data_IF_144371980514
#
_entry.id   IF_144371980514
#
_cell.length_a   1.000
_cell.length_b   1.000
_cell.length_c   1.000
_cell.angle_alpha   90.00
_cell.angle_beta   90.00
_cell.angle_gamma   90.00
#
_symmetry.space_group_name_H-M   'P 1'
#
loop_
_entity.id
_entity.type
_entity.pdbx_description
1 polymer ?
#
# COMPACT_ATOMS: atom_id res chain seq x y z
N UNK A 1 -19.34 -26.67 22.33
CA UNK A 1 -18.79 -25.38 22.12
C UNK A 1 -17.13 -25.78 22.92
N UNK A 2 -16.17 -25.33 22.34
CA UNK A 2 -15.21 -24.98 23.04
C UNK A 2 -15.06 -24.05 24.04
N UNK A 3 -14.47 -23.94 25.19
CA UNK A 3 -14.42 -22.79 25.99
C UNK A 3 -13.91 -21.54 25.07
N UNK A 4 -14.03 -20.13 24.96
CA UNK A 4 -13.52 -19.25 24.66
C UNK A 4 -12.23 -19.17 25.57
N UNK A 5 -11.02 -18.34 24.74
CA UNK A 5 -9.93 -18.04 25.17
C UNK A 5 -10.49 -17.06 26.28
N UNK A 6 -9.64 -16.88 27.71
CA UNK A 6 -10.20 -16.20 29.09
C UNK A 6 -8.63 -15.86 29.72
N UNK A 7 -8.60 -14.89 30.15
CA UNK A 7 -7.21 -14.32 31.03
C UNK A 7 -7.71 -13.56 31.95
N UNK A 8 -8.80 -14.61 33.09
CA UNK A 8 -9.35 -13.54 34.07
C UNK A 8 -8.61 -13.48 34.98
N UNK A 9 -7.54 -14.05 35.73
CA UNK A 9 -6.99 -13.91 36.71
C UNK A 9 -6.11 -12.72 36.12
N UNK A 10 -5.46 -12.50 35.19
CA UNK A 10 -4.83 -11.07 34.55
C UNK A 10 -5.69 -10.05 34.23
N UNK A 11 -7.04 -9.99 33.91
CA UNK A 11 -7.54 -8.97 34.34
C UNK A 11 -8.02 -8.38 35.21
N UNK A 12 -8.31 -9.23 36.68
CA UNK A 12 -8.44 -8.63 37.88
C UNK A 12 -6.88 -8.04 38.51
N UNK A 13 -6.25 -8.74 38.19
CA UNK A 13 -4.73 -8.48 38.48
C UNK A 13 -4.20 -7.02 37.31
N UNK A 14 -4.87 -7.05 36.68
CA UNK A 14 -4.62 -5.48 35.70
C UNK A 14 -5.11 -4.67 36.31
N UNK A 15 -6.73 -4.79 36.38
CA UNK A 15 -7.92 -3.92 36.97
C UNK A 15 -7.42 -3.19 38.10
N UNK A 16 -6.84 -4.30 38.72
CA UNK A 16 -5.96 -3.44 40.56
C UNK A 16 -5.07 -2.76 40.54
N UNK A 17 -3.98 -3.27 39.87
CA UNK A 17 -3.38 -2.27 39.54
C UNK A 17 -3.43 -0.81 38.88
N UNK A 18 -4.30 -0.92 38.24
CA UNK A 18 -4.95 0.44 37.24
C UNK A 18 -5.66 1.28 38.57
N UNK A 19 -6.13 0.79 39.67
CA UNK A 19 -6.71 1.32 40.28
C UNK A 19 -5.92 2.26 41.88
N UNK A 20 -4.63 1.46 41.96
CA UNK A 20 -4.09 1.40 42.76
C UNK A 20 -2.85 2.54 42.72
N UNK A 21 -2.38 3.39 41.82
CA UNK A 21 -1.19 3.95 41.12
C UNK A 21 -1.64 4.87 40.50
N UNK A 22 -1.83 6.10 40.80
CA UNK A 22 -1.70 7.62 39.87
C UNK A 22 -1.63 7.36 38.73
N UNK A 23 -2.49 7.02 37.94
CA UNK A 23 -2.31 6.75 36.60
C UNK A 23 -1.17 6.92 35.56
N UNK A 24 -0.06 6.41 36.38
CA UNK A 24 1.06 5.98 34.58
C UNK A 24 0.81 4.92 34.12
N UNK A 25 0.03 3.85 34.88
CA UNK A 25 -0.41 2.58 34.31
C UNK A 25 -1.35 2.56 33.45
N UNK A 26 -2.35 3.43 33.78
CA UNK A 26 -3.30 3.44 32.51
C UNK A 26 -2.69 3.78 31.39
N UNK A 27 -2.09 4.57 31.11
CA UNK A 27 -1.58 5.37 30.03
C UNK A 27 -1.26 4.57 29.19
N UNK A 28 0.07 3.42 30.21
CA UNK A 28 0.11 2.32 28.62
C UNK A 28 -0.63 1.28 28.28
N UNK A 29 -1.17 1.02 29.56
CA UNK A 29 -2.82 -0.42 28.93
C UNK A 29 -3.37 0.50 28.23
N UNK A 30 -3.66 1.60 28.07
CA UNK A 30 -5.07 2.20 27.25
C UNK A 30 -4.46 2.55 26.09
N UNK A 31 -2.85 2.05 25.58
CA UNK A 31 -2.56 2.25 24.38
C UNK A 31 -2.69 1.00 23.85
N UNK A 32 -2.21 -0.55 24.56
CA UNK A 32 -2.82 -1.36 24.51
C UNK A 32 -4.00 -2.27 24.21
N UNK A 33 -5.10 -2.08 25.37
CA UNK A 33 -6.14 -2.37 25.18
C UNK A 33 -7.42 -1.56 25.42
N UNK A 34 -8.75 -2.27 24.61
CA UNK A 34 -10.31 -1.57 24.70
C UNK A 34 -10.77 -2.55 25.47
N UNK A 35 -12.15 -1.68 25.88
CA UNK A 35 -13.12 -2.28 27.14
C UNK A 35 -13.53 -3.62 26.56
N UNK A 36 -13.56 -3.80 25.21
CA UNK A 36 -13.94 -5.14 24.30
C UNK A 36 -13.24 -6.12 24.20
N UNK A 37 -11.59 -5.94 24.81
CA UNK A 37 -10.70 -6.58 24.73
C UNK A 37 -11.15 -7.70 26.27
N UNK A 38 -11.35 -7.19 27.33
CA UNK A 38 -11.96 -8.04 28.32
C UNK A 38 -12.74 -8.97 27.97
N UNK A 39 -12.47 -9.80 28.93
CA UNK A 39 -13.80 -11.29 28.83
C UNK A 39 -14.76 -10.89 29.31
N UNK A 40 -14.93 -10.44 30.56
CA UNK A 40 -16.29 -10.86 31.65
C UNK A 40 -16.62 -9.52 31.14
N UNK A 41 -18.11 -9.13 31.07
CA UNK A 41 -18.93 -7.73 31.10
C UNK A 41 -18.94 -6.85 32.17
N UNK A 42 -18.67 -7.32 33.16
CA UNK A 42 -18.25 -6.62 34.39
C UNK A 42 -16.75 -6.21 34.50
N UNK A 43 -15.75 -6.21 33.95
CA UNK A 43 -14.79 -5.79 33.62
C UNK A 43 -14.45 -4.83 32.47
N UNK A 44 -15.16 -4.93 31.73
CA UNK A 44 -15.41 -4.24 30.65
C UNK A 44 -16.23 -3.18 31.21
N UNK A 45 -17.28 -3.29 31.81
CA UNK A 45 -17.31 -1.57 32.58
C UNK A 45 -16.91 -1.28 33.36
N UNK A 46 -15.91 -1.52 34.48
CA UNK A 46 -14.83 -1.14 35.05
C UNK A 46 -13.78 -0.58 34.49
N UNK A 47 -13.31 -1.16 33.43
CA UNK A 47 -12.04 -0.40 32.67
C UNK A 47 -12.30 1.04 32.47
N UNK A 48 -14.25 1.50 31.32
CA UNK A 48 -14.31 2.06 30.73
C UNK A 48 -14.55 3.14 31.67
N UNK A 49 -15.46 2.68 32.94
CA UNK A 49 -15.34 4.08 34.06
C UNK A 49 -14.22 4.45 34.45
N UNK A 50 -13.02 3.36 34.59
CA UNK A 50 -11.93 3.65 34.82
C UNK A 50 -10.94 4.71 33.65
N UNK A 51 -11.04 5.02 32.48
CA UNK A 51 -10.67 5.56 31.63
C UNK A 51 -11.34 6.91 31.71
N UNK A 52 -12.97 7.00 31.83
CA UNK A 52 -13.40 8.52 31.87
C UNK A 52 -13.00 9.06 33.33
N UNK A 53 -12.80 8.51 34.58
CA UNK A 53 -12.52 9.35 35.08
C UNK A 53 -10.43 9.93 35.18
N UNK A 54 -10.11 9.04 34.68
CA UNK A 54 -8.87 8.95 34.08
C UNK A 54 -8.80 10.51 32.76
N UNK A 55 -9.73 10.60 32.21
CA UNK A 55 -9.88 11.42 31.07
C UNK A 55 -10.02 12.92 31.59
N UNK A 56 -10.09 13.25 33.15
CA UNK A 56 -11.30 14.44 33.63
C UNK A 56 -9.87 14.52 34.44
N UNK A 57 -9.04 13.84 34.26
CA UNK A 57 -7.13 14.67 35.09
C UNK A 57 -7.72 14.08 36.74
N UNK A 58 -8.22 12.82 36.90
CA UNK A 58 -8.02 12.49 38.19
C UNK A 58 -7.85 11.36 38.53
N UNK A 59 -6.67 10.57 38.66
CA UNK A 59 -6.51 8.94 39.23
C UNK A 59 -7.45 8.42 39.35
N UNK A 60 -7.93 7.26 38.73
CA UNK A 60 -9.23 6.38 39.05
C UNK A 60 -8.69 5.53 40.27
N UNK A 61 -9.70 6.08 41.36
CA UNK A 61 -10.13 5.09 42.73
C UNK A 61 -10.97 4.51 42.74
N UNK A 62 -11.54 3.16 43.68
CA UNK A 62 -12.82 2.57 44.00
C UNK A 62 -13.81 3.31 43.92
N UNK A 63 -14.11 4.51 44.96
CA UNK A 63 -15.13 5.01 44.79
C UNK A 63 -15.40 6.18 44.08
N UNK A 64 -14.27 6.43 43.27
CA UNK A 64 -14.75 7.26 41.74
C UNK A 64 -15.36 6.74 40.99
N UNK A 65 -14.31 5.54 40.77
CA UNK A 65 -14.93 4.40 39.43
C UNK A 65 -16.80 3.96 40.36
N UNK A 66 -16.75 3.75 41.25
CA UNK A 66 -18.25 3.57 41.62
C UNK A 66 -19.23 4.47 41.73
N UNK A 67 -18.65 5.58 41.58
CA UNK A 67 -19.71 7.15 41.39
C UNK A 67 -19.72 7.36 39.62
N UNK A 68 -18.98 7.07 38.96
CA UNK A 68 -18.89 7.04 37.41
C UNK A 68 -19.83 5.57 36.66
N UNK A 69 -20.21 4.69 37.50
CA UNK A 69 -20.80 3.44 37.19
C UNK A 69 -22.35 4.01 37.75
N UNK A 70 -22.59 4.85 38.66
CA UNK A 70 -23.63 4.66 39.12
C UNK A 70 -24.41 6.03 37.85
N UNK A 71 -23.30 6.72 37.82
CA UNK A 71 -23.95 7.58 36.91
C UNK A 71 -24.11 7.15 35.15
N UNK A 72 -23.43 6.32 35.16
CA UNK A 72 -23.69 5.68 33.34
C UNK A 72 -24.93 4.72 33.73
N UNK A 73 -25.27 4.46 34.79
CA UNK A 73 -26.27 3.04 35.03
C UNK A 73 -25.49 2.13 34.87
N UNK A 74 -24.65 1.80 34.98
CA UNK A 74 -23.98 0.33 34.87
C UNK A 74 -23.42 -0.29 36.38
N UNK A 75 -23.54 0.46 37.36
CA UNK A 75 -23.42 -0.40 38.91
C UNK A 75 -23.61 -1.63 39.06
N UNK A 76 -24.77 -1.73 38.52
CA UNK A 76 -25.74 -3.02 38.69
C UNK A 76 -25.35 -3.85 37.70
N UNK A 77 -24.47 -4.00 36.61
CA UNK A 77 -23.55 -5.06 36.23
C UNK A 77 -22.93 -5.41 36.76
N UNK A 78 -22.08 -4.39 37.76
CA UNK A 78 -20.80 -4.84 38.06
C UNK A 78 -20.94 -4.40 39.54
N UNK A 79 -21.69 -5.60 40.59
CA UNK A 79 -21.74 -5.99 41.65
C UNK A 79 -20.64 -5.05 42.68
N UNK A 80 -21.49 -4.27 43.60
CA UNK A 80 -20.43 -3.25 44.23
C UNK A 80 -19.34 -4.25 45.03
N UNK A 81 -19.19 -5.26 45.61
CA UNK A 81 -18.71 -6.39 46.32
C UNK A 81 -17.62 -6.58 45.36
N UNK A 82 -17.99 -7.01 44.58
CA UNK A 82 -16.60 -7.29 43.48
C UNK A 82 -16.03 -6.26 43.09
N UNK A 83 -16.20 -5.15 42.73
CA UNK A 83 -15.76 -3.88 42.68
C UNK A 83 -14.54 -3.64 43.90
N UNK A 84 -15.02 -3.45 45.43
CA UNK A 84 -14.21 -3.62 46.15
C UNK A 84 -13.39 -4.80 46.51
N UNK A 85 -13.97 -6.03 46.01
CA UNK A 85 -12.52 -7.18 46.30
C UNK A 85 -11.26 -7.13 44.99
N UNK A 86 -11.75 -6.69 44.19
CA UNK A 86 -10.15 -6.25 43.62
C UNK A 86 -9.23 -5.80 43.44
N UNK A 87 -9.53 -4.85 44.64
CA UNK A 87 -8.64 -3.74 45.44
C UNK A 87 -7.72 -5.01 46.19
N UNK A 88 -7.82 -5.77 46.71
CA UNK A 88 -7.68 -7.12 47.59
C UNK A 88 -6.49 -7.84 47.04
N UNK A 89 -6.47 -8.13 45.41
CA UNK A 89 -5.53 -8.70 44.45
C UNK A 89 -3.83 -7.98 44.36
N UNK A 90 -3.09 -9.22 44.90
CA UNK A 90 -2.00 -8.91 44.92
C UNK A 90 -1.36 -8.48 43.54
N UNK A 91 -0.54 -7.61 43.16
CA UNK A 91 -0.04 -6.81 42.00
C UNK A 91 1.67 -6.27 41.81
N UNK A 92 1.86 -6.29 41.22
CA UNK A 92 3.34 -5.68 40.73
C UNK A 92 3.09 -4.98 39.58
N UNK A 93 3.43 -3.74 39.18
CA UNK A 93 3.14 -2.73 38.35
C UNK A 93 4.29 -3.04 37.07
N UNK A 94 4.83 -3.44 37.96
CA UNK A 94 6.14 -3.80 36.40
C UNK A 94 5.68 -5.04 35.26
N UNK A 95 4.40 -6.27 35.96
CA UNK A 95 3.78 -6.77 34.96
C UNK A 95 2.65 -6.40 34.61
N UNK A 96 2.14 -5.05 34.42
CA UNK A 96 0.76 -4.91 34.15
C UNK A 96 0.98 -4.62 32.66
N UNK A 97 1.93 -4.38 31.95
CA UNK A 97 1.82 -4.00 30.22
C UNK A 97 2.16 -5.60 29.64
N UNK A 98 2.69 -6.69 30.60
CA UNK A 98 3.07 -8.30 29.86
C UNK A 98 0.87 -8.20 30.31
N UNK A 99 0.85 -8.20 31.10
CA UNK A 99 -0.77 -8.64 31.42
C UNK A 99 -1.51 -8.52 30.44
N UNK A 100 -1.59 -6.95 29.78
CA UNK A 100 -2.29 -6.23 28.89
C UNK A 100 -2.28 -6.88 27.61
N UNK A 101 -0.99 -6.99 27.29
CA UNK A 101 -0.53 -8.27 25.62
C UNK A 101 -1.08 -9.72 26.16
N UNK A 102 -1.16 -10.09 27.56
CA UNK A 102 -1.76 -11.54 26.81
C UNK A 102 -3.17 -11.44 27.20
N UNK A 103 -4.25 -10.50 27.67
CA UNK A 103 -5.37 -9.99 27.24
C UNK A 103 -5.89 -9.95 26.08
N UNK A 104 -5.02 -9.09 25.33
CA UNK A 104 -5.19 -8.75 23.87
C UNK A 104 -4.88 -9.70 23.31
N UNK A 105 -3.87 -10.80 23.17
CA UNK A 105 -3.73 -11.79 22.83
C UNK A 105 -5.34 -12.59 22.67
N UNK A 106 -5.85 -13.06 23.65
CA UNK A 106 -6.99 -13.69 24.04
C UNK A 106 -8.08 -12.53 23.46
N UNK A 107 -8.03 -11.76 23.35
CA UNK A 107 -9.21 -10.82 22.79
C UNK A 107 -9.21 -11.49 20.97
N UNK A 108 -7.81 -10.91 20.54
CA UNK A 108 -7.70 -11.55 19.23
C UNK A 108 -8.26 -12.67 18.87
N UNK A 109 -7.77 -14.04 19.70
CA UNK A 109 -8.24 -15.45 19.46
C UNK A 109 -9.68 -15.86 19.46
N UNK A 110 -10.64 -14.99 19.98
CA UNK A 110 -11.92 -14.62 20.47
C UNK A 110 -12.59 -14.27 19.22
N UNK A 111 -12.35 -13.10 18.58
CA UNK A 111 -12.18 -11.95 17.62
C UNK A 111 -11.94 -13.48 16.41
N UNK A 112 -11.37 -14.03 15.99
CA UNK A 112 -10.64 -15.09 15.05
C UNK A 112 -12.13 -16.23 15.26
N UNK A 113 -12.17 -16.41 16.11
CA UNK A 113 -13.16 -17.57 16.64
C UNK A 113 -14.73 -17.07 16.21
N UNK A 114 -15.34 -15.62 16.86
CA UNK A 114 -16.56 -15.32 16.33
C UNK A 114 -16.60 -15.04 14.58
N UNK A 115 -15.09 -14.76 13.68
CA UNK A 115 -15.29 -14.67 12.76
C UNK A 115 -15.41 -15.98 11.56
N UNK A 116 -14.65 -17.05 12.06
CA UNK A 116 -14.63 -18.32 11.68
C UNK A 116 -16.29 -18.79 11.63
N UNK A 117 -16.71 -18.81 12.90
CA UNK A 117 -18.31 -19.38 13.41
C UNK A 117 -19.23 -18.57 12.56
N UNK A 118 -18.86 -17.13 12.04
CA UNK A 118 -19.79 -16.28 11.09
C UNK A 118 -19.29 -16.80 9.59
N UNK A 119 -18.06 -16.97 9.43
CA UNK A 119 -18.18 -17.57 8.15
C UNK A 119 -18.66 -19.07 7.64
N UNK A 120 -18.51 -20.20 8.89
CA UNK A 120 -19.28 -21.04 8.51
C UNK A 120 -20.45 -20.98 8.39
N UNK A 121 -21.50 -20.16 9.50
CA UNK A 121 -22.99 -19.84 9.15
C UNK A 121 -22.69 -19.32 7.73
N UNK A 122 -22.35 -18.56 7.09
CA UNK A 122 -22.47 -17.79 5.90
C UNK A 122 -22.69 -18.62 4.58
N UNK A 123 -21.57 -19.86 4.92
CA UNK A 123 -20.83 -20.53 3.90
C UNK A 123 -22.23 -21.79 4.17
N UNK A 124 -23.04 -22.03 5.14
CA UNK A 124 -23.72 -23.02 5.27
C UNK A 124 -25.24 -22.90 4.61
N UNK A 125 -25.58 -21.22 4.85
CA UNK A 125 -27.16 -20.84 4.10
C UNK A 125 -26.77 -20.68 2.71
N UNK A 126 -25.77 -21.27 2.26
CA UNK A 126 -25.56 -20.70 0.13
C UNK A 126 -26.77 -19.69 -0.14
N UNK A 127 -27.05 -18.78 0.59
CA UNK A 127 -27.71 -17.59 0.09
C UNK A 127 -26.87 -16.46 -1.17
N UNK A 128 -25.71 -16.51 -1.01
CA UNK A 128 -24.71 -15.60 -1.73
C UNK A 128 -24.55 -16.84 -2.96
N UNK A 129 -23.94 -15.94 -3.86
CA UNK A 129 -22.80 -16.29 -4.57
C UNK A 129 -21.51 -16.97 -3.73
N UNK A 130 -20.57 -18.05 -4.57
CA UNK A 130 -19.62 -18.26 -3.52
C UNK A 130 -18.23 -17.28 -3.88
N UNK A 131 -18.34 -16.69 -4.83
CA UNK A 131 -17.55 -15.81 -4.88
C UNK A 131 -16.88 -14.38 -3.78
N UNK A 132 -18.93 -14.63 -3.44
CA UNK A 132 -19.05 -13.28 -2.69
C UNK A 132 -19.07 -13.52 -1.15
N UNK A 133 -18.80 -15.23 -0.97
CA UNK A 133 -18.94 -15.40 0.53
C UNK A 133 -17.22 -15.46 0.62
N UNK A 134 -16.50 -15.83 -0.19
CA UNK A 134 -15.38 -16.08 0.19
C UNK A 134 -14.56 -14.38 -0.15
N UNK A 135 -15.07 -13.28 -0.56
CA UNK A 135 -14.18 -12.42 -0.58
C UNK A 135 -15.60 -11.54 0.93
N UNK A 136 -16.28 -11.86 1.52
CA UNK A 136 -16.95 -11.79 2.95
C UNK A 136 -15.67 -12.38 3.92
N UNK A 137 -15.44 -13.71 4.06
CA UNK A 137 -14.95 -14.45 4.50
C UNK A 137 -13.45 -13.62 4.39
N UNK A 138 -12.97 -13.60 3.83
CA UNK A 138 -11.84 -12.97 3.78
C UNK A 138 -11.36 -10.85 4.45
N UNK A 139 -12.23 -10.52 3.91
CA UNK A 139 -12.62 -9.24 4.81
C UNK A 139 -12.95 -9.41 6.38
N UNK A 140 -13.59 -10.34 6.97
CA UNK A 140 -13.67 -10.71 8.05
C UNK A 140 -12.68 -11.17 8.74
N UNK A 141 -11.64 -11.87 8.17
CA UNK A 141 -10.18 -12.70 9.13
C UNK A 141 -9.26 -11.49 8.98
N UNK A 142 -9.45 -10.31 7.69
CA UNK A 142 -8.45 -9.28 7.51
C UNK A 142 -8.96 -8.31 8.82
N UNK A 143 -10.38 -8.33 8.73
CA UNK A 143 -10.59 -7.33 10.14
C UNK A 143 -9.78 -7.49 11.61
N UNK A 144 -9.72 -8.59 11.61
CA UNK A 144 -9.20 -9.25 12.98
C UNK A 144 -7.58 -8.94 13.14
N UNK A 145 -7.00 -9.09 12.10
CA UNK A 145 -5.73 -8.57 11.88
C UNK A 145 -5.48 -7.20 12.35
N UNK A 146 -6.38 -6.37 11.28
CA UNK A 146 -6.02 -4.54 11.12
C UNK A 146 -6.74 -4.26 12.64
N UNK A 147 -7.42 -5.02 13.28
CA UNK A 147 -7.27 -4.01 14.72
C UNK A 147 -6.49 -4.18 16.08
N UNK A 148 -5.02 -5.04 15.70
CA UNK A 148 -4.66 -5.73 16.27
C UNK A 148 -3.55 -4.46 16.06
N UNK A 149 -3.01 -4.26 14.66
CA UNK A 149 -1.82 -3.33 14.02
C UNK A 149 -2.05 -1.48 14.46
N UNK A 150 -2.66 -1.07 14.39
CA UNK A 150 -3.37 0.12 15.32
C UNK A 150 -2.33 0.48 15.95
N UNK A 151 -1.38 1.47 14.93
CA UNK A 151 -0.08 2.34 15.64
C UNK A 151 -0.33 3.36 16.31
N UNK A 152 -0.35 3.12 17.84
CA UNK A 152 -0.81 3.96 18.65
C UNK A 152 0.68 5.32 17.92
N UNK A 153 0.15 6.57 18.80
CA UNK A 153 1.17 7.63 18.48
C UNK A 153 2.65 7.51 19.18
N UNK A 154 3.76 7.36 18.67
CA UNK A 154 5.31 7.08 18.89
C UNK A 154 5.83 8.56 19.29
N UNK A 155 7.08 8.04 19.85
CA UNK A 155 7.67 9.34 20.33
C UNK A 155 8.00 10.03 19.31
N UNK A 156 8.20 11.34 18.94
CA UNK A 156 9.16 12.38 18.17
C UNK A 156 10.66 11.41 17.95
N UNK A 157 11.13 11.31 19.40
CA UNK A 157 12.52 11.05 19.63
C UNK A 157 13.05 9.68 18.58
N UNK A 158 11.86 8.95 18.74
CA UNK A 158 12.35 7.58 18.14
C UNK A 158 12.20 7.65 16.72
N UNK A 159 11.28 8.58 16.43
CA UNK A 159 11.00 8.69 14.75
C UNK A 159 12.58 9.43 14.37
N UNK A 160 12.97 11.04 14.74
CA UNK A 160 14.11 11.34 14.73
C UNK A 160 15.45 10.44 14.63
N UNK A 161 15.37 9.67 15.49
CA UNK A 161 17.00 8.80 15.21
C UNK A 161 16.96 8.24 14.20
N UNK A 162 15.53 7.40 13.87
CA UNK A 162 15.43 6.67 12.67
C UNK A 162 15.74 7.40 11.31
N UNK A 163 15.30 8.60 11.30
CA UNK A 163 15.14 9.81 9.91
C UNK A 163 16.95 10.01 10.19
N UNK A 164 18.06 10.38 11.47
CA UNK A 164 19.07 10.77 11.86
C UNK A 164 19.82 9.49 11.14
N UNK A 165 19.53 8.70 11.05
CA UNK A 165 20.30 6.96 10.99
C UNK A 165 20.37 6.94 9.85
N UNK A 166 18.94 7.06 8.80
CA UNK A 166 18.84 7.53 7.70
C UNK A 166 19.80 8.31 6.67
N UNK A 167 19.91 9.75 7.18
CA UNK A 167 20.61 10.95 6.98
C UNK A 167 22.03 10.41 6.64
N UNK A 168 22.48 9.71 8.13
CA UNK A 168 23.75 9.29 8.18
C UNK A 168 24.06 8.22 7.21
N UNK A 169 23.56 7.50 7.24
CA UNK A 169 23.50 6.38 5.95
C UNK A 169 24.09 6.73 4.55
N UNK A 170 23.06 8.20 4.21
CA UNK A 170 22.67 8.92 2.57
C UNK A 170 23.95 9.56 2.91
N UNK A 171 24.64 9.86 3.40
CA UNK A 171 25.86 10.76 3.87
C UNK A 171 27.25 10.16 3.74
N UNK A 172 27.05 8.96 4.14
CA UNK A 172 28.51 8.17 4.25
C UNK A 172 28.30 7.00 2.71
N UNK A 173 27.32 7.08 1.79
CA UNK A 173 27.14 6.43 0.89
C UNK A 173 26.46 7.55 -0.35
N UNK A 174 27.12 8.28 -0.81
CA UNK A 174 26.53 9.00 -1.64
C UNK A 174 26.41 9.00 -3.21
N UNK A 175 26.51 7.73 -3.55
CA UNK A 175 26.55 6.91 -4.50
C UNK A 175 24.81 6.36 -4.69
N UNK A 176 24.98 5.79 -3.29
CA UNK A 176 23.39 4.64 -2.91
C UNK A 176 22.12 6.00 -3.50
N UNK A 177 21.33 5.42 -4.49
CA UNK A 177 20.12 5.35 -4.05
C UNK A 177 18.78 5.29 -2.76
N UNK A 178 18.65 5.94 -2.64
CA UNK A 178 17.32 5.63 -1.33
C UNK A 178 15.79 4.87 -2.11
N UNK A 179 15.80 5.35 -3.14
CA UNK A 179 14.84 4.62 -3.93
C UNK A 179 14.84 3.42 -4.63
N UNK A 180 13.69 2.75 -5.37
CA UNK A 180 14.18 1.71 -6.60
C UNK A 180 14.63 2.83 -7.89
N UNK A 181 15.85 2.10 -8.08
CA UNK A 181 16.46 2.53 -9.28
C UNK A 181 16.12 2.36 -10.47
N UNK A 182 15.14 3.62 -11.74
CA UNK A 182 14.67 3.45 -12.69
C UNK A 182 15.93 3.04 -13.97
N UNK A 183 17.13 3.57 -13.75
CA UNK A 183 17.80 3.64 -14.77
C UNK A 183 17.63 4.38 -15.89
N UNK A 184 16.93 5.42 -15.25
CA UNK A 184 16.90 6.94 -16.38
C UNK A 184 17.31 7.86 -15.47
N UNK A 185 18.64 8.04 -15.43
CA UNK A 185 19.51 9.22 -15.06
C UNK A 185 18.68 10.36 -14.94
N UNK A 186 18.21 11.28 -15.90
CA UNK A 186 17.12 12.28 -15.64
C UNK A 186 16.06 11.79 -14.38
N UNK A 187 15.51 11.40 -14.40
CA UNK A 187 14.10 10.90 -13.09
C UNK A 187 15.11 10.38 -12.13
N UNK A 188 16.04 9.56 -12.13
CA UNK A 188 16.91 9.24 -11.12
C UNK A 188 17.63 10.20 -10.00
N UNK A 189 18.02 11.10 -11.23
CA UNK A 189 18.86 12.81 -10.51
C UNK A 189 16.83 13.57 -9.02
N UNK A 190 16.09 13.61 -10.03
CA UNK A 190 15.18 14.44 -9.74
C UNK A 190 14.53 13.58 -8.02
N UNK A 191 14.43 12.20 -8.66
CA UNK A 191 13.63 11.38 -7.22
C UNK A 191 14.58 10.72 -6.25
N UNK A 192 15.66 10.64 -6.38
CA UNK A 192 16.51 9.48 -6.29
C UNK A 192 15.99 8.44 -5.66
N UNK A 193 15.55 7.64 -6.98
CA UNK A 193 15.18 6.27 -7.66
C UNK A 193 13.11 6.46 -6.97
N UNK A 194 12.46 5.36 -7.26
CA UNK A 194 11.19 5.06 -6.89
C UNK A 194 10.79 5.43 -5.02
N UNK A 195 10.78 6.23 -4.46
CA UNK A 195 10.58 6.22 -2.91
C UNK A 195 9.67 4.95 -2.42
N UNK A 196 9.64 4.67 -1.08
CA UNK A 196 8.42 3.55 -0.42
C UNK A 196 7.46 4.53 0.23
N UNK A 197 6.49 3.77 -0.03
CA UNK A 197 5.18 3.91 0.58
C UNK A 197 4.55 5.00 -0.62
N UNK A 198 5.67 5.75 -1.75
CA UNK A 198 5.10 6.81 -2.73
C UNK A 198 3.84 6.20 -3.24
N UNK A 199 2.79 6.51 -3.80
CA UNK A 199 1.87 6.59 -5.05
C UNK A 199 2.24 7.36 -6.40
N UNK A 200 2.87 7.07 -7.20
CA UNK A 200 3.26 7.74 -8.56
C UNK A 200 2.40 7.18 -9.54
N UNK A 201 2.16 8.16 -10.32
CA UNK A 201 1.00 8.54 -11.51
C UNK A 201 1.50 8.67 -12.98
N UNK A 202 1.64 8.02 -13.89
CA UNK A 202 2.19 7.28 -14.78
C UNK A 202 0.89 8.03 -15.80
N UNK A 203 0.73 9.39 -16.44
CA UNK A 203 -0.70 9.75 -16.82
C UNK A 203 -0.31 9.94 -18.19
N UNK A 204 -1.08 9.45 -19.14
CA UNK A 204 -0.52 9.57 -21.01
C UNK A 204 -1.79 9.54 -21.83
N UNK A 205 -1.56 9.97 -23.10
CA UNK A 205 -3.00 9.81 -23.94
C UNK A 205 -2.11 8.50 -24.39
N UNK A 206 -3.59 7.59 -25.50
CA UNK A 206 -3.33 6.26 -25.86
C UNK A 206 -2.03 6.31 -27.25
N UNK A 207 -1.00 5.49 -27.57
CA UNK A 207 -0.31 5.05 -28.26
C UNK A 207 0.81 6.34 -27.87
N UNK A 208 1.31 7.22 -26.46
CA UNK A 208 2.50 7.36 -26.27
C UNK A 208 3.32 6.65 -25.90
N UNK A 209 3.14 5.39 -25.64
CA UNK A 209 4.26 4.78 -25.32
C UNK A 209 4.21 4.31 -23.48
N UNK A 210 2.95 4.18 -22.95
CA UNK A 210 2.81 4.68 -21.44
C UNK A 210 3.13 3.13 -20.82
N UNK A 211 2.52 2.30 -21.07
CA UNK A 211 3.28 0.78 -21.26
C UNK A 211 4.46 0.35 -21.17
N UNK A 212 5.21 0.50 -22.48
CA UNK A 212 6.57 0.84 -22.76
C UNK A 212 7.42 1.21 -21.77
N UNK A 213 7.10 2.55 -21.41
CA UNK A 213 7.93 3.03 -20.47
C UNK A 213 7.92 2.61 -19.03
N UNK A 214 7.18 2.22 -18.67
CA UNK A 214 6.48 1.90 -17.09
C UNK A 214 7.39 0.20 -17.17
N UNK A 215 6.79 -0.05 -18.05
CA UNK A 215 7.94 -2.13 -18.94
C UNK A 215 9.51 -1.74 -18.62
N UNK A 216 9.90 -1.06 -19.02
CA UNK A 216 11.33 0.01 -19.02
C UNK A 216 11.70 -0.18 -17.58
N UNK A 217 11.07 0.90 -17.00
CA UNK A 217 11.74 1.07 -15.59
C UNK A 217 11.51 0.07 -14.84
N UNK A 218 10.38 -1.22 -14.73
CA UNK A 218 10.01 -2.07 -14.37
C UNK A 218 10.93 -3.03 -14.61
N UNK A 219 11.76 -3.31 -15.96
CA UNK A 219 12.87 -4.02 -16.61
C UNK A 219 14.19 -3.76 -16.11
N UNK A 220 14.04 -2.58 -15.79
CA UNK A 220 15.71 -1.61 -15.07
C UNK A 220 16.11 -2.04 -13.97
N UNK A 221 14.67 -1.82 -13.29
CA UNK A 221 14.62 -2.04 -11.52
C UNK A 221 14.80 -3.04 -11.04
N UNK A 222 13.99 -4.37 -11.76
CA UNK A 222 14.39 -5.94 -11.61
C UNK A 222 16.03 -6.25 -12.10
N UNK A 223 16.51 -5.69 -13.21
CA UNK A 223 18.24 -5.47 -13.52
C UNK A 223 19.15 -4.98 -12.22
N UNK A 224 18.58 -3.95 -11.24
CA UNK A 224 19.65 -3.67 -10.48
C UNK A 224 19.23 -4.68 -9.18
N UNK A 225 18.12 -5.51 -9.30
CA UNK A 225 17.97 -6.78 -8.38
C UNK A 225 16.75 -6.39 -7.66
N UNK A 226 16.31 -5.41 -7.66
CA UNK A 226 14.79 -5.52 -7.44
C UNK A 226 13.53 -6.51 -7.79
N UNK A 227 12.89 -6.63 -6.81
CA UNK A 227 11.51 -7.82 -6.95
C UNK A 227 10.34 -6.72 -7.43
N UNK A 228 10.21 -7.10 -8.79
CA UNK A 228 9.10 -6.53 -9.21
C UNK A 228 7.67 -7.26 -9.63
N UNK A 229 6.31 -6.51 -8.92
CA UNK A 229 5.19 -7.05 -9.51
C UNK A 229 4.61 -6.10 -10.68
N UNK A 230 3.85 -7.00 -11.68
CA UNK A 230 3.29 -6.01 -12.74
C UNK A 230 1.89 -6.30 -12.69
N UNK A 231 0.96 -6.04 -12.64
CA UNK A 231 -0.79 -6.12 -12.77
C UNK A 231 -0.65 -5.36 -14.54
N UNK A 232 -1.04 -5.96 -15.26
CA UNK A 232 -1.51 -5.86 -16.38
C UNK A 232 -2.82 -6.30 -16.79
N UNK A 233 -3.94 -4.93 -16.62
CA UNK A 233 -4.97 -5.29 -17.09
C UNK A 233 -5.64 -5.34 -18.13
N UNK A 234 -4.72 -4.95 -19.46
CA UNK A 234 -5.06 -4.32 -20.61
C UNK A 234 -4.65 -5.32 -21.60
N UNK A 235 -3.40 -5.86 -21.04
CA UNK A 235 -2.47 -6.66 -21.95
C UNK A 235 -2.49 -8.25 -21.38
N UNK A 236 -2.56 -9.46 -22.11
CA UNK A 236 -1.60 -10.55 -21.60
C UNK A 236 -0.59 -10.96 -21.29
N UNK A 237 -0.28 -11.27 -20.15
CA UNK A 237 1.05 -11.67 -19.75
C UNK A 237 2.26 -12.65 -21.49
N UNK A 238 1.25 -12.84 -22.03
CA UNK A 238 1.88 -13.41 -23.30
C UNK A 238 2.54 -11.98 -24.02
N UNK A 239 2.24 -11.39 -24.25
CA UNK A 239 1.91 -9.88 -24.80
C UNK A 239 2.94 -9.03 -24.25
N UNK A 240 2.93 -9.12 -23.05
CA UNK A 240 4.12 -8.42 -22.11
C UNK A 240 5.55 -9.19 -22.63
N UNK A 241 5.62 -10.58 -22.60
CA UNK A 241 6.85 -11.41 -22.47
C UNK A 241 7.31 -10.86 -24.09
N UNK A 242 6.57 -10.90 -25.07
CA UNK A 242 7.22 -10.50 -26.03
C UNK A 242 7.49 -8.96 -26.29
N UNK A 243 6.88 -8.21 -25.66
CA UNK A 243 7.56 -6.94 -25.64
C UNK A 243 8.64 -6.82 -24.53
N UNK A 244 8.69 -7.44 -23.86
CA UNK A 244 10.13 -7.87 -22.89
C UNK A 244 10.97 -8.28 -23.73
N UNK A 245 10.75 -9.46 -24.63
CA UNK A 245 11.62 -9.95 -25.67
C UNK A 245 12.33 -9.01 -26.59
N UNK A 246 11.51 -8.18 -27.33
CA UNK A 246 12.03 -7.35 -28.01
C UNK A 246 12.78 -6.19 -27.71
N UNK A 247 12.21 -5.01 -26.39
CA UNK A 247 12.89 -4.73 -25.82
C UNK A 247 14.38 -4.50 -25.66
N UNK A 248 14.53 -5.91 -25.00
CA UNK A 248 15.44 -6.33 -24.47
C UNK A 248 16.86 -6.94 -25.47
N UNK A 249 16.34 -7.75 -26.23
CA UNK A 249 16.87 -8.28 -27.40
C UNK A 249 17.27 -7.11 -28.61
N UNK A 250 16.66 -6.05 -28.86
CA UNK A 250 16.81 -4.73 -29.82
C UNK A 250 16.19 -5.39 -30.83
N UNK A 251 15.34 -6.64 -31.16
CA UNK A 251 14.75 -7.22 -32.06
C UNK A 251 13.48 -6.45 -32.68
N UNK A 252 13.04 -6.00 -33.57
CA UNK A 252 12.06 -5.43 -34.00
C UNK A 252 10.53 -6.22 -33.74
N UNK A 253 10.03 -5.65 -33.04
CA UNK A 253 8.77 -6.57 -32.62
C UNK A 253 7.80 -6.75 -33.71
N UNK A 254 8.04 -6.16 -35.01
CA UNK A 254 7.14 -6.41 -36.24
C UNK A 254 8.10 -8.00 -36.72
N UNK A 255 8.92 -8.15 -36.67
CA UNK A 255 9.89 -9.10 -37.26
C UNK A 255 9.72 -10.06 -36.64
N UNK A 256 9.46 -10.26 -35.33
CA UNK A 256 8.99 -11.19 -33.94
C UNK A 256 7.51 -12.28 -34.44
N UNK A 257 6.87 -10.61 -34.89
CA UNK A 257 5.08 -11.48 -34.87
C UNK A 257 5.39 -12.32 -36.26
N UNK A 258 6.07 -11.48 -37.22
CA UNK A 258 5.89 -12.22 -39.08
C UNK A 258 6.93 -13.92 -38.90
N UNK A 259 7.23 -13.74 -38.16
CA UNK A 259 8.31 -14.82 -37.99
C UNK A 259 9.91 -14.38 -39.42
N UNK A 260 9.84 -12.99 -39.41
CA UNK A 260 11.37 -12.60 -40.45
C UNK A 260 11.88 -12.26 -39.77
N UNK A 261 12.81 -13.46 -39.01
CA UNK A 261 14.04 -13.24 -38.49
C UNK A 261 15.49 -13.53 -39.14
N UNK A 262 16.50 -12.98 -38.67
CA UNK A 262 18.26 -13.50 -39.09
C UNK A 262 18.41 -14.62 -38.13
N UNK A 263 19.75 -15.38 -38.47
CA UNK A 263 19.94 -15.94 -37.19
C UNK A 263 20.79 -15.18 -36.26
N UNK A 264 20.98 -13.82 -36.68
CA UNK A 264 21.26 -13.28 -35.48
C UNK A 264 20.87 -12.96 -34.87
N UNK A 265 19.17 -12.25 -34.87
CA UNK A 265 18.30 -11.50 -34.31
C UNK A 265 17.82 -13.10 -33.46
N UNK A 266 17.73 -14.53 -33.94
CA UNK A 266 17.32 -15.12 -33.25
C UNK A 266 18.42 -15.30 -32.11
N UNK A 267 19.61 -15.61 -32.19
CA UNK A 267 20.57 -15.33 -31.00
C UNK A 267 20.23 -14.39 -30.03
N UNK A 268 20.13 -13.14 -30.56
CA UNK A 268 20.14 -11.89 -29.38
C UNK A 268 18.91 -12.05 -28.92
N UNK A 269 17.88 -12.70 -29.31
CA UNK A 269 16.67 -13.45 -28.36
C UNK A 269 16.43 -14.30 -27.58
N UNK A 270 17.65 -15.12 -27.94
CA UNK A 270 17.51 -16.46 -27.16
C UNK A 270 18.64 -15.67 -25.61
N UNK A 271 19.53 -14.77 -26.11
CA UNK A 271 20.35 -14.17 -24.86
C UNK A 271 19.32 -13.21 -23.88
N UNK A 272 18.05 -12.55 -24.46
CA UNK A 272 17.60 -12.03 -24.16
C UNK A 272 16.38 -12.62 -23.01
N UNK A 273 16.13 -14.16 -23.52
CA UNK A 273 15.32 -14.96 -23.02
C UNK A 273 15.92 -15.26 -21.76
N UNK A 274 17.38 -15.63 -21.69
CA UNK A 274 18.22 -15.70 -20.57
C UNK A 274 18.34 -14.30 -19.62
N UNK A 275 18.34 -13.40 -20.00
CA UNK A 275 18.61 -12.64 -19.19
C UNK A 275 17.27 -12.17 -18.12
N UNK A 276 16.00 -12.43 -19.16
CA UNK A 276 14.76 -12.03 -18.47
C UNK A 276 14.54 -13.25 -17.51
N UNK A 277 15.08 -14.63 -17.45
CA UNK A 277 14.37 -15.59 -16.85
C UNK A 277 15.54 -15.18 -15.02
N UNK A 278 16.56 -14.44 -15.41
CA UNK A 278 17.08 -14.01 -14.19
C UNK A 278 16.81 -13.17 -13.31
N UNK A 279 15.85 -12.22 -13.69
CA UNK A 279 15.03 -11.40 -13.27
C UNK A 279 13.91 -11.60 -12.27
N UNK A 280 13.52 -11.06 -11.42
CA UNK A 280 12.48 -10.75 -10.62
C UNK A 280 11.81 -10.20 -10.73
N UNK A 281 10.93 -10.28 -11.96
CA UNK A 281 9.95 -10.06 -12.39
C UNK A 281 8.30 -10.83 -12.47
N UNK A 282 7.18 -10.47 -11.81
CA UNK A 282 5.96 -11.44 -11.41
C UNK A 282 5.21 -10.61 -12.00
N UNK A 283 4.04 -11.48 -12.83
CA UNK A 283 3.29 -10.94 -13.93
C UNK A 283 2.12 -11.25 -14.03
N UNK A 284 0.66 -10.78 -12.94
CA UNK A 284 -0.40 -11.11 -13.16
C UNK A 284 -1.31 -10.03 -14.30
N UNK A 285 -2.06 -11.30 -15.28
CA UNK A 285 -2.98 -10.46 -16.09
C UNK A 285 -4.54 -10.76 -15.71
N UNK A 286 -4.53 -10.85 -14.48
CA UNK A 286 -6.32 -10.62 -13.99
C UNK A 286 -7.11 -9.63 -14.36
N UNK A 287 -8.01 -9.98 -15.50
CA UNK A 287 -9.03 -9.06 -15.50
C UNK A 287 -9.30 -8.45 -14.79
N UNK A 288 -9.91 -7.36 -14.41
CA UNK A 288 -11.19 -6.83 -13.37
C UNK A 288 -10.76 -7.00 -12.09
N UNK A 289 -9.27 -7.27 -11.68
CA UNK A 289 -9.00 -7.52 -10.57
C UNK A 289 -9.52 -6.43 -9.44
N UNK A 290 -9.61 -6.90 -8.26
CA UNK A 290 -10.43 -6.06 -7.30
C UNK A 290 -9.34 -5.76 -6.61
N UNK A 291 -9.35 -4.75 -5.40
CA UNK A 291 -8.24 -3.77 -4.60
C UNK A 291 -7.70 -4.91 -3.50
N UNK A 292 -8.83 -5.62 -3.15
CA UNK A 292 -8.57 -6.65 -1.89
C UNK A 292 -7.85 -8.81 -2.62
N UNK A 293 -8.26 -8.57 -3.78
CA UNK A 293 -7.54 -9.79 -4.65
C UNK A 293 -5.89 -9.36 -4.84
N UNK A 294 -5.47 -8.35 -5.36
CA UNK A 294 -4.78 -8.04 -5.34
C UNK A 294 -3.77 -7.43 -4.22
N UNK A 295 -4.10 -7.25 -3.22
CA UNK A 295 -3.70 -6.94 -1.72
C UNK A 295 -2.95 -8.34 -1.16
N UNK A 296 -4.09 -9.11 -1.36
CA UNK A 296 -3.96 -10.80 -1.34
C UNK A 296 -2.33 -11.24 -1.87
N UNK A 297 -2.76 -10.87 -2.96
CA UNK A 297 -1.51 -11.91 -3.97
C UNK A 297 -0.15 -11.03 -3.70
N UNK A 298 -0.37 -9.66 -3.32
CA UNK A 298 0.90 -8.62 -3.25
C UNK A 298 1.45 -9.20 -1.74
N UNK A 299 0.95 -9.27 -0.60
CA UNK A 299 1.45 -9.71 0.78
C UNK A 299 2.01 -11.18 0.65
N UNK A 300 0.84 -11.81 -0.23
CA UNK A 300 2.15 -13.72 -0.75
C UNK A 300 3.63 -13.07 -0.92
N UNK A 301 3.27 -12.38 -2.26
CA UNK A 301 4.23 -12.02 -2.65
C UNK A 301 5.61 -11.95 -2.30
N UNK A 302 4.91 -10.41 -1.40
CA UNK A 302 6.44 -9.80 -0.50
C UNK A 302 6.52 -10.70 0.83
N UNK A 303 6.15 -11.91 1.00
CA UNK A 303 6.43 -12.65 2.25
C UNK A 303 7.26 -13.71 1.49
N UNK A 304 7.08 -13.74 0.23
CA UNK A 304 7.52 -15.19 -0.12
C UNK A 304 9.40 -14.80 -0.80
N UNK A 305 9.35 -13.62 -1.46
CA UNK A 305 10.58 -13.03 -2.30
C UNK A 305 10.71 -12.00 -2.24
N UNK A 306 9.91 -11.16 -1.20
CA UNK A 306 10.48 -10.00 -1.53
C UNK A 306 9.41 -9.06 -2.43
N UNK A 307 9.75 -7.51 -2.19
CA UNK A 307 8.74 -6.66 -3.09
C UNK A 307 9.43 -5.38 -3.11
N UNK A 308 9.77 -4.42 -4.00
CA UNK A 308 10.55 -3.74 -4.34
C UNK A 308 9.45 -2.40 -5.43
N UNK A 309 8.95 -2.59 -5.82
CA UNK A 309 8.23 -1.81 -6.89
C UNK A 309 6.59 -2.85 -7.36
N UNK A 310 6.12 -1.79 -7.62
CA UNK A 310 4.92 -2.71 -8.53
C UNK A 310 4.21 -1.76 -9.20
N UNK A 311 3.83 -1.86 -10.36
CA UNK A 311 3.31 -1.56 -11.55
C UNK A 311 1.82 -2.12 -12.25
N UNK A 312 0.90 -1.16 -12.13
CA UNK A 312 -0.11 -1.41 -12.42
C UNK A 312 -0.55 -0.66 -13.86
N UNK A 313 -1.13 -1.28 -14.90
CA UNK A 313 -1.30 -0.80 -16.34
C UNK A 313 -2.42 -1.29 -16.42
N UNK A 314 -3.86 -0.47 -16.12
CA UNK A 314 -3.85 0.77 -15.68
C UNK A 314 -4.88 0.66 -14.80
N UNK A 315 -5.27 1.93 -14.02
CA UNK A 315 -5.99 2.25 -12.68
C UNK A 315 -7.61 2.07 -12.94
N UNK A 316 -8.13 2.42 -14.47
CA UNK A 316 -9.39 2.71 -14.79
C UNK A 316 -9.70 1.42 -15.19
N UNK A 317 -9.25 -0.15 -15.33
CA UNK A 317 -9.54 -1.15 -15.29
C UNK A 317 -9.46 -2.22 -14.29
N UNK A 318 -9.40 -1.60 -12.77
CA UNK A 318 -9.89 -2.16 -11.90
C UNK A 318 -11.28 -2.31 -11.57
N UNK A 319 -11.58 -3.12 -10.69
CA UNK A 319 -12.55 -3.02 -10.06
C UNK A 319 -13.23 -2.28 -9.36
N UNK A 320 -13.72 -0.91 -8.67
CA UNK A 320 -13.97 -0.48 -7.07
C UNK A 320 -14.89 -1.50 -6.79
N UNK A 321 -15.74 -0.68 -5.12
CA UNK A 321 -17.26 -1.15 -4.67
C UNK A 321 -18.09 -0.95 -5.56
N UNK A 322 -18.74 -0.67 -4.48
CA UNK A 322 -20.19 -0.36 -5.04
C UNK A 322 -20.56 1.73 -5.34
N UNK A 323 -19.41 1.81 -6.19
CA UNK A 323 -19.74 3.27 -6.33
C UNK A 323 -20.83 3.59 -7.35
N UNK A 324 -21.36 4.80 -7.00
CA UNK A 324 -22.31 5.55 -7.64
C UNK A 324 -22.37 5.79 -9.28
N UNK A 325 -20.98 6.32 -9.45
CA UNK A 325 -20.94 6.81 -10.67
C UNK A 325 -19.22 6.39 -10.73
N UNK A 326 -18.35 6.37 -11.84
CA UNK A 326 -17.12 6.10 -12.14
C UNK A 326 -15.73 6.90 -11.53
N UNK A 327 -16.30 8.12 -11.54
CA UNK A 327 -15.21 9.12 -10.69
C UNK A 327 -15.28 8.39 -9.07
N UNK A 328 -16.08 8.44 -8.93
CA UNK A 328 -16.21 7.84 -7.30
C UNK A 328 -15.20 6.51 -7.40
N UNK A 329 -15.46 5.56 -8.39
CA UNK A 329 -15.08 4.59 -7.84
C UNK A 329 -13.63 4.41 -8.53
N UNK A 330 -13.00 5.62 -9.07
CA UNK A 330 -11.82 5.93 -9.34
C UNK A 330 -11.08 6.11 -7.89
N UNK A 331 -11.76 7.86 -7.31
CA UNK A 331 -11.25 7.69 -6.39
C UNK A 331 -11.17 6.95 -4.84
N UNK A 332 -12.06 6.20 -4.76
CA UNK A 332 -11.94 4.73 -3.74
C UNK A 332 -10.44 4.09 -4.13
N UNK A 333 -10.45 3.61 -5.37
CA UNK A 333 -8.98 3.01 -5.83
C UNK A 333 -7.92 3.71 -5.73
N UNK A 334 -7.76 5.41 -6.22
CA UNK A 334 -6.53 5.82 -5.72
C UNK A 334 -6.02 5.94 -4.13
N UNK A 335 -7.26 6.36 -3.29
CA UNK A 335 -7.24 6.30 -2.16
C UNK A 335 -6.24 4.64 -1.47
N UNK A 336 -7.55 4.20 -2.08
CA UNK A 336 -6.75 2.31 -1.25
C UNK A 336 -5.58 2.07 -1.96
N UNK A 337 -5.33 2.36 -2.92
CA UNK A 337 -3.85 2.22 -3.69
C UNK A 337 -2.48 3.33 -2.72
N UNK A 338 -2.54 4.26 -2.45
CA UNK A 338 -2.03 5.16 -1.66
C UNK A 338 -1.83 4.08 -0.21
N UNK A 339 -2.68 4.07 0.33
CA UNK A 339 -3.09 2.81 1.86
C UNK A 339 -2.29 2.06 1.81
N UNK A 340 -2.43 1.09 0.16
CA UNK A 340 -1.79 -0.07 -0.15
C UNK A 340 0.19 0.25 -0.35
N UNK A 341 0.36 1.34 -0.76
CA UNK A 341 1.91 1.65 -0.68
C UNK A 341 2.69 1.68 0.36
N UNK A 342 1.60 2.38 1.15
CA UNK A 342 2.00 3.08 2.92
C UNK A 342 2.23 1.75 3.55
N UNK A 343 0.96 0.71 3.48
CA UNK A 343 0.97 -0.92 4.17
C UNK A 343 2.08 -1.57 3.92
N UNK A 344 2.67 -1.86 2.51
CA UNK A 344 3.54 -2.64 2.31
C UNK A 344 4.98 -2.27 2.07
N UNK A 345 5.09 -0.74 2.50
CA UNK A 345 6.13 -0.15 2.56
C UNK A 345 7.10 -0.34 0.84
N UNK A 346 6.12 -0.13 -0.42
CA UNK A 346 6.92 -0.73 -1.54
C UNK A 346 5.99 0.67 -2.32
N UNK A 347 7.20 0.97 -3.20
CA UNK A 347 6.12 2.53 -4.22
C UNK A 347 5.36 1.78 -5.15
N UNK A 348 3.88 2.43 -5.75
CA UNK A 348 3.28 1.74 -6.48
C UNK A 348 3.50 2.75 -7.55
N UNK A 349 4.30 2.18 -8.46
CA UNK A 349 3.85 2.69 -10.52
C UNK A 349 2.18 2.36 -10.61
N UNK A 350 1.32 3.30 -10.69
CA UNK A 350 0.14 3.09 -11.67
C UNK A 350 0.09 3.60 -12.72
N UNK A 351 -0.21 3.16 -13.98
CA UNK A 351 -0.52 4.18 -14.82
C UNK A 351 -1.90 4.52 -15.04
N UNK A 352 -2.04 5.63 -16.15
CA UNK A 352 -3.81 6.45 -15.54
C UNK A 352 -3.56 6.13 -17.01
N UNK A 353 -4.56 6.52 -17.77
CA UNK A 353 -5.33 7.44 -19.08
C UNK A 353 -5.59 8.72 -18.85
N UNK A 354 -5.38 9.48 -19.74
CA UNK A 354 -5.55 11.16 -19.46
C UNK A 354 -6.79 11.43 -20.73
N UNK A 355 -7.05 12.54 -20.29
CA UNK A 355 -9.28 12.68 -20.63
C UNK A 355 -8.58 13.23 -22.31
N UNK A 356 -9.40 13.14 -23.48
CA UNK A 356 -9.50 13.45 -25.00
C UNK A 356 -9.17 15.37 -24.71
N UNK A 357 -9.42 15.95 -23.49
CA UNK A 357 -9.75 17.59 -23.50
C UNK A 357 -8.07 17.66 -23.61
N UNK A 358 -7.35 17.11 -23.37
CA UNK A 358 -6.12 17.45 -23.67
C UNK A 358 -5.21 17.82 -25.59
N UNK A 359 -6.08 17.54 -26.10
CA UNK A 359 -6.49 17.29 -27.73
C UNK A 359 -6.83 18.45 -28.61
N UNK A 360 -8.08 19.34 -27.51
CA UNK A 360 -8.05 20.24 -27.63
C UNK A 360 -7.56 21.28 -27.91
N UNK A 361 -6.42 21.43 -26.87
CA UNK A 361 -5.53 22.92 -26.34
C UNK A 361 -4.47 22.70 -27.42
N UNK A 362 -4.07 24.09 -28.43
CA UNK A 362 -3.27 24.42 -28.91
C UNK A 362 -1.82 23.52 -28.78
N UNK A 363 -1.29 23.71 -27.51
CA UNK A 363 0.23 22.73 -27.09
C UNK A 363 0.13 21.48 -27.09
N UNK A 364 -1.32 21.16 -26.74
CA UNK A 364 -1.67 19.43 -26.54
C UNK A 364 -0.77 19.10 -25.36
N UNK A 365 0.42 19.57 -24.68
CA UNK A 365 1.13 19.45 -23.50
C UNK A 365 0.20 19.08 -22.63
N UNK A 366 -0.10 18.02 -21.46
CA UNK A 366 -0.35 17.26 -20.41
C UNK A 366 -0.63 18.38 -19.21
N UNK A 367 -1.48 18.73 -18.43
CA UNK A 367 -1.66 19.38 -17.45
C UNK A 367 -1.96 18.35 -15.89
N UNK A 368 -2.18 18.93 -14.70
CA UNK A 368 -2.94 18.40 -13.86
C UNK A 368 -4.27 18.25 -14.38
N UNK A 369 -4.93 19.30 -14.38
CA UNK A 369 -6.19 19.05 -14.98
C UNK A 369 -6.94 18.32 -15.81
N UNK A 370 -6.16 17.50 -16.87
CA UNK A 370 -5.80 16.79 -17.86
C UNK A 370 -6.43 15.00 -16.80
N UNK A 371 -6.46 15.03 -15.84
CA UNK A 371 -6.91 14.16 -14.50
C UNK A 371 -8.27 14.14 -14.48
N UNK A 372 -8.69 15.46 -14.72
CA UNK A 372 -10.33 15.64 -14.25
C UNK A 372 -10.95 14.55 -13.71
N UNK A 373 -11.24 13.73 -14.90
CA UNK A 373 -12.39 12.25 -14.47
C UNK A 373 -11.42 11.46 -13.31
N UNK A 374 -10.37 11.39 -13.07
CA UNK A 374 -9.91 11.39 -11.78
C UNK A 374 -9.09 12.47 -10.70
N UNK A 375 -9.91 13.70 -10.15
CA UNK A 375 -9.00 14.65 -9.34
C UNK A 375 -8.50 13.97 -8.16
N UNK A 376 -9.13 12.84 -7.77
CA UNK A 376 -8.53 12.47 -6.46
C UNK A 376 -7.06 11.79 -6.93
N UNK A 377 -6.67 11.32 -7.78
CA UNK A 377 -5.52 10.96 -8.54
C UNK A 377 -4.46 12.22 -8.32
N UNK A 378 -4.57 13.12 -8.65
CA UNK A 378 -4.23 14.18 -8.07
C UNK A 378 -3.82 14.80 -7.11
N UNK A 379 -4.76 14.60 -5.93
CA UNK A 379 -4.73 14.69 -4.35
C UNK A 379 -3.56 13.54 -3.72
N UNK A 380 -4.55 12.23 -4.00
CA UNK A 380 -3.86 11.38 -4.15
C UNK A 380 -2.21 10.44 -3.69
N UNK A 381 -1.81 10.96 -4.78
CA UNK A 381 -0.60 10.74 -5.46
C UNK A 381 0.74 11.48 -4.64
N UNK A 382 1.78 10.87 -4.67
CA UNK A 382 3.02 11.73 -4.56
C UNK A 382 3.57 12.56 -5.34
N UNK A 383 3.99 11.43 -6.42
CA UNK A 383 4.12 12.04 -7.79
C UNK A 383 3.23 12.00 -8.68
N UNK A 384 3.01 12.79 -9.62
CA UNK A 384 2.42 12.71 -10.79
C UNK A 384 3.34 12.96 -12.46
N UNK A 385 3.83 12.16 -13.13
CA UNK A 385 4.19 12.17 -14.77
C UNK A 385 3.25 12.27 -15.88
N UNK A 386 3.25 12.86 -16.29
CA UNK A 386 2.82 12.95 -17.82
C UNK A 386 4.06 12.48 -18.76
N UNK A 387 3.43 11.74 -19.79
CA UNK A 387 4.79 11.16 -20.89
C UNK A 387 3.78 12.09 -22.42
N UNK A 388 4.34 12.89 -23.00
CA UNK A 388 4.17 13.32 -24.07
C UNK A 388 5.41 13.50 -25.36
N UNK A 389 5.11 13.20 -26.43
CA UNK A 389 5.68 12.61 -27.54
C UNK A 389 5.13 14.17 -28.47
N UNK A 390 5.58 14.81 -28.67
CA UNK A 390 5.71 15.96 -30.06
C UNK A 390 5.61 15.31 -31.29
N UNK A 391 6.00 14.06 -31.70
CA UNK A 391 6.10 13.70 -32.78
C UNK A 391 4.58 13.12 -33.82
N UNK A 392 4.13 12.60 -32.48
CA UNK A 392 2.74 11.96 -32.34
C UNK A 392 2.12 12.80 -33.38
N UNK A 393 2.10 14.27 -32.77
CA UNK A 393 1.30 15.30 -33.72
C UNK A 393 1.68 16.28 -34.79
N UNK A 394 2.71 16.38 -34.18
CA UNK A 394 4.21 17.03 -35.74
C UNK A 394 4.85 16.05 -36.30
N UNK A 395 4.25 14.83 -37.27
CA UNK A 395 5.15 14.54 -38.25
C UNK A 395 6.14 14.64 -39.12
N UNK A 396 5.83 16.19 -39.54
CA UNK A 396 6.57 16.47 -39.95
C UNK A 396 8.43 17.16 -39.82
N UNK A 397 8.54 17.19 -38.04
CA UNK A 397 9.23 18.02 -37.53
C UNK A 397 10.25 17.12 -37.60
N UNK A 398 11.35 17.15 -38.34
CA UNK A 398 12.92 16.09 -37.99
C UNK A 398 13.24 16.15 -36.56
N UNK A 399 13.37 17.47 -35.81
CA UNK A 399 14.18 17.57 -34.65
C UNK A 399 13.29 16.72 -33.61
N UNK A 400 12.03 16.55 -33.98
CA UNK A 400 11.21 16.17 -32.66
C UNK A 400 11.45 14.49 -32.42
N UNK A 401 11.60 13.65 -33.51
CA UNK A 401 12.05 12.40 -34.14
C UNK A 401 12.50 11.58 -33.02
N UNK A 402 11.89 10.52 -32.71
CA UNK A 402 12.34 10.10 -31.40
C UNK A 402 12.77 10.75 -30.07
N UNK A 403 11.78 11.62 -29.77
CA UNK A 403 12.27 12.82 -28.40
C UNK A 403 10.56 12.27 -28.09
N UNK A 404 10.77 12.19 -26.58
CA UNK A 404 9.66 12.32 -25.34
C UNK A 404 9.84 12.77 -24.37
N UNK A 405 9.37 13.65 -24.12
CA UNK A 405 9.31 14.70 -22.94
C UNK A 405 8.39 13.78 -21.60
N UNK A 406 9.15 13.36 -20.48
CA UNK A 406 8.96 13.36 -19.05
C UNK A 406 8.42 14.18 -18.12
N UNK A 407 7.43 14.81 -18.01
CA UNK A 407 7.08 15.49 -17.16
C UNK A 407 6.49 15.19 -15.97
N UNK A 408 7.50 16.12 -14.42
CA UNK A 408 7.37 15.97 -13.75
C UNK A 408 6.23 17.11 -13.12
N UNK A 409 4.96 16.72 -13.35
CA UNK A 409 4.03 17.77 -13.29
C UNK A 409 3.72 18.15 -11.34
N UNK A 410 3.73 16.61 -10.52
CA UNK A 410 3.78 16.97 -9.03
C UNK A 410 5.24 15.99 -8.42
N UNK A 411 5.45 16.64 -7.41
CA UNK A 411 6.50 16.33 -6.94
C UNK A 411 6.05 16.75 -5.11
N UNK A 412 5.73 15.71 -4.55
CA UNK A 412 5.78 15.89 -2.74
C UNK A 412 6.71 16.52 -1.92
N UNK A 413 7.79 15.89 -2.69
CA UNK A 413 9.04 15.76 -1.74
C UNK A 413 10.17 16.45 -2.57
N UNK A 414 10.38 17.26 -3.82
CA UNK A 414 11.00 17.87 -4.55
C UNK A 414 10.55 18.43 -5.88
N UNK A 415 11.20 18.84 -6.84
CA UNK A 415 11.00 20.28 -7.79
C UNK A 415 10.03 19.12 -8.40
N UNK A 416 9.57 20.05 -9.42
CA UNK A 416 8.61 19.74 -10.78
C UNK A 416 9.79 20.28 -11.64
N UNK A 417 9.90 19.29 -12.87
CA UNK A 417 10.53 19.49 -13.80
C UNK A 417 10.14 18.68 -15.39
N UNK A 418 10.80 18.62 -16.41
CA UNK A 418 10.84 18.26 -17.56
C UNK A 418 12.16 16.96 -17.47
N UNK A 419 11.53 15.90 -18.16
CA UNK A 419 13.03 15.41 -18.51
C UNK A 419 12.70 14.92 -20.17
N UNK A 420 14.19 15.06 -20.64
CA UNK A 420 13.77 14.39 -22.36
C UNK A 420 14.49 12.77 -22.29
N UNK A 421 13.59 11.92 -22.89
CA UNK A 421 14.33 11.22 -23.53
C UNK A 421 13.93 10.54 -24.63
N UNK A 422 14.76 9.69 -24.93
CA UNK A 422 14.58 8.87 -26.78
C UNK A 422 14.09 7.89 -26.35
N UNK A 423 12.90 8.07 -27.59
CA UNK A 423 12.20 6.41 -27.72
C UNK A 423 12.52 5.97 -29.08
N UNK A 424 12.42 4.67 -29.06
CA UNK A 424 13.26 3.87 -30.39
C UNK A 424 12.08 2.65 -30.35
N UNK A 425 11.25 3.56 -31.36
CA UNK A 425 9.65 2.99 -31.39
C UNK A 425 9.72 1.62 -31.94
N UNK A 426 10.46 1.06 -32.91
CA UNK A 426 10.51 -0.76 -33.28
C UNK A 426 11.04 -1.59 -32.31
N UNK A 427 11.37 -0.93 -31.53
CA UNK A 427 11.91 -1.90 -29.93
C UNK A 427 11.53 -1.55 -28.29
N UNK A 428 10.33 -0.88 -28.69
CA UNK A 428 9.79 0.28 -27.44
C UNK A 428 10.73 0.25 -26.35
N UNK A 429 11.65 0.90 -26.99
CA UNK A 429 12.46 1.23 -25.50
C UNK A 429 12.80 2.62 -25.56
N UNK A 430 12.24 2.85 -24.14
CA UNK A 430 13.05 4.56 -23.77
C UNK A 430 14.88 4.57 -22.93
N UNK A 431 14.77 5.41 -23.31
CA UNK A 431 16.58 5.77 -22.70
C UNK A 431 16.89 6.98 -22.44
N UNK A 432 17.72 7.40 -22.04
CA UNK A 432 17.80 8.80 -21.63
C UNK A 432 18.72 9.60 -22.92
N UNK A 433 18.09 10.88 -23.56
CA UNK A 433 18.51 11.55 -24.52
C UNK A 433 19.84 12.04 -24.18
N UNK A 434 20.93 11.38 -24.92
CA UNK A 434 22.32 11.71 -24.98
C UNK A 434 22.13 13.09 -25.76
N UNK A 435 22.49 14.53 -25.65
CA UNK A 435 22.46 15.42 -25.89
C UNK A 435 24.11 15.25 -26.84
N UNK A 436 24.42 15.16 -28.07
CA UNK A 436 25.78 15.23 -28.37
C UNK A 436 26.36 16.58 -27.84
N UNK A 437 27.56 16.26 -27.26
CA UNK A 437 28.37 17.79 -26.63
C UNK A 437 29.19 17.98 -27.90
N UNK A 438 28.20 19.10 -28.52
CA UNK A 438 29.08 20.35 -29.53
C UNK A 438 30.11 21.08 -28.17
#
# INVERSE_FOLDING_TARGET
>A
MSKLPEALEMEKKLLSAMMLKDGEVISEVASILRAEDFYREEHRCIYRAMLQVYSRGTPPDVLLIEDELKRTGELQKVRRDYLFALIDYEFTTTRAVLHAKTIKDKAILRRLIQACEEIIYDSGEEQKPVKEILEDAERKIIAVTYKTEQSGFEPIYTIIQRAFERIQHIHNHPDEMTGVETKLIGLDRVLNGLQKSDLIILAVRPSMGKTALALNIATNAAKSGATVAIFSLEMSKGQIAERLMSTLSGVNSQNMKTGNLTDSEMRDLINAVEDIAGLRLHIDDTPGISLLEMRSKLRRLAHETGLDLIVIDYIQLMQGGRAENRQQEISEISRSLKALAREIDVPILALSQLSRSVELRADKKPQLSDLRESGSLEQDADIVMFLYRDEYYNRDDENNKNIAELIIAKNRNGPTTSIGLQFTKEIMRFGDLTRAVE
#
